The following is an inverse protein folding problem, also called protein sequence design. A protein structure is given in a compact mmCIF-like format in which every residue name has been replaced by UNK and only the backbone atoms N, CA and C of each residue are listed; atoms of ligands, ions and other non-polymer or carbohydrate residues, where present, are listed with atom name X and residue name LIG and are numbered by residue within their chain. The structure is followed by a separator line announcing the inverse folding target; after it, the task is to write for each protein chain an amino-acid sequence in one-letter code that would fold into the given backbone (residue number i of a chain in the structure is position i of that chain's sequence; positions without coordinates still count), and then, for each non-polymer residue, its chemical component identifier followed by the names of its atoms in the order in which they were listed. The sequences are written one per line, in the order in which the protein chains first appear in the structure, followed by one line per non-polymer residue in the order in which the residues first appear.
data_IF_485111486034
#
_entry.id   IF_485111486034
#
_cell.length_a   1.000
_cell.length_b   1.000
_cell.length_c   1.000
_cell.angle_alpha   90.00
_cell.angle_beta   90.00
_cell.angle_gamma   90.00
#
_symmetry.space_group_name_H-M   'P 1'
#
loop_
_entity.id
_entity.type
_entity.pdbx_description
1 polymer ?
#
# COMPACT_ATOMS: atom_id res chain seq x y z
N UNK A 1 -6.10 -22.44 -22.58
CA UNK A 1 -6.85 -21.33 -22.07
C UNK A 1 -6.01 -20.20 -21.12
N UNK A 2 -5.72 -19.07 -21.23
CA UNK A 2 -5.02 -18.55 -20.08
C UNK A 2 -6.07 -17.61 -19.74
N UNK A 3 -6.46 -17.90 -18.33
CA UNK A 3 -7.35 -16.57 -17.67
C UNK A 3 -6.50 -15.53 -17.60
N UNK A 4 -7.20 -14.64 -18.29
CA UNK A 4 -6.53 -13.06 -18.11
C UNK A 4 -7.32 -12.02 -16.67
N UNK A 5 -6.25 -12.48 -15.42
CA UNK A 5 -6.86 -11.64 -14.30
C UNK A 5 -6.26 -10.51 -14.62
N UNK A 6 -7.54 -9.32 -15.13
CA UNK A 6 -7.03 -7.92 -15.12
C UNK A 6 -7.06 -7.71 -13.29
N UNK A 7 -5.86 -7.33 -12.72
CA UNK A 7 -6.35 -6.77 -12.05
C UNK A 7 -6.16 -5.45 -12.06
N UNK A 8 -7.32 -4.91 -11.60
CA UNK A 8 -7.75 -3.31 -11.18
C UNK A 8 -6.72 -2.65 -10.21
N UNK A 9 -5.67 -2.29 -10.12
CA UNK A 9 -4.58 -2.01 -9.32
C UNK A 9 -5.59 -0.39 -8.67
N UNK A 10 -6.09 0.04 -7.60
CA UNK A 10 -6.01 1.16 -7.14
C UNK A 10 -4.92 2.05 -7.10
N UNK A 11 -5.26 3.76 -7.48
CA UNK A 11 -4.57 4.78 -7.55
C UNK A 11 -3.53 4.77 -6.34
N UNK A 12 -2.53 4.94 -5.86
CA UNK A 12 -1.46 5.71 -5.68
C UNK A 12 -0.14 5.74 -6.18
N UNK A 13 0.23 6.67 -6.55
CA UNK A 13 1.33 6.82 -7.37
C UNK A 13 2.55 7.91 -6.12
N UNK A 14 3.79 7.03 -6.70
CA UNK A 14 4.68 6.75 -6.03
C UNK A 14 5.62 8.63 -5.64
N UNK A 15 5.30 9.17 -6.84
CA UNK A 15 5.53 10.49 -6.96
C UNK A 15 4.45 11.21 -8.02
N UNK A 16 5.24 12.21 -8.45
CA UNK A 16 4.38 12.76 -9.70
C UNK A 16 3.98 12.24 -10.85
N UNK A 17 4.76 10.97 -11.55
CA UNK A 17 4.35 10.19 -12.52
C UNK A 17 3.02 9.13 -12.08
N UNK A 18 2.78 8.20 -13.10
CA UNK A 18 1.80 7.62 -12.61
C UNK A 18 2.49 6.01 -12.94
N UNK A 19 3.68 5.71 -12.61
CA UNK A 19 4.21 4.66 -12.30
C UNK A 19 4.08 4.21 -10.92
N UNK A 20 3.81 2.78 -10.52
CA UNK A 20 3.88 2.23 -9.14
C UNK A 20 5.10 1.40 -8.99
N UNK A 21 6.08 2.14 -8.03
CA UNK A 21 7.09 1.41 -7.67
C UNK A 21 6.80 0.54 -6.39
N UNK A 22 7.08 -0.77 -6.37
CA UNK A 22 6.51 -1.46 -4.91
C UNK A 22 7.56 -1.05 -3.75
N UNK A 23 9.23 -0.79 -4.33
CA UNK A 23 9.81 -0.24 -3.34
C UNK A 23 10.11 0.94 -2.38
N UNK A 24 9.52 1.76 -3.05
CA UNK A 24 9.39 3.16 -2.86
C UNK A 24 7.95 3.21 -1.69
N UNK A 25 7.03 2.35 -2.60
CA UNK A 25 5.85 2.52 -1.96
C UNK A 25 5.77 1.91 -0.48
N UNK A 26 6.62 0.48 -0.67
CA UNK A 26 6.53 -0.37 1.01
C UNK A 26 6.96 0.33 1.68
N UNK A 27 8.39 1.22 1.31
CA UNK A 27 9.12 1.72 2.42
C UNK A 27 8.41 3.24 3.18
N UNK A 28 7.31 3.67 2.28
CA UNK A 28 6.93 4.85 2.63
C UNK A 28 5.56 4.23 3.94
N UNK A 29 4.93 3.10 3.38
CA UNK A 29 3.89 2.52 3.71
C UNK A 29 4.56 1.75 5.56
N UNK A 30 5.91 1.46 5.55
CA UNK A 30 6.44 1.06 6.51
C UNK A 30 6.45 2.11 7.26
N UNK A 31 7.15 3.22 7.07
CA UNK A 31 6.94 4.11 7.94
C UNK A 31 6.41 5.36 8.64
N UNK A 32 5.25 5.07 7.75
CA UNK A 32 3.66 5.57 8.30
C UNK A 32 2.95 4.35 9.34
N UNK A 33 3.23 3.32 9.20
CA UNK A 33 2.95 2.45 10.52
C UNK A 33 3.71 2.24 11.42
N UNK A 34 5.01 2.58 11.04
CA UNK A 34 5.64 2.39 12.21
C UNK A 34 5.48 3.93 13.11
N UNK A 35 5.47 4.80 12.64
CA UNK A 35 5.09 5.95 12.82
C UNK A 35 4.41 6.12 14.34
N UNK A 36 2.99 5.57 13.13
CA UNK A 36 1.28 5.13 13.79
C UNK A 36 1.48 4.42 15.76
N UNK A 37 2.47 3.19 15.24
CA UNK A 37 2.38 2.72 15.84
C UNK A 37 3.01 3.52 17.51
N UNK A 38 4.05 3.52 17.10
CA UNK A 38 5.24 4.59 17.83
C UNK A 38 4.21 6.27 18.93
N UNK A 39 3.17 6.68 17.67
CA UNK A 39 2.59 7.76 18.49
C UNK A 39 1.01 8.10 18.24
N UNK A 40 0.63 6.23 18.78
CA UNK A 40 -0.90 6.27 18.46
C UNK A 40 -1.58 7.31 19.22
N UNK A 41 -0.89 7.50 20.85
CA UNK A 41 -2.17 8.70 21.56
C UNK A 41 -1.81 10.28 20.71
N UNK A 42 -0.88 10.48 19.93
CA UNK A 42 -0.99 11.89 19.07
C UNK A 42 -1.84 11.81 18.08
N UNK A 43 -1.94 10.36 17.38
CA UNK A 43 -3.10 10.36 16.36
C UNK A 43 -4.60 10.63 16.54
N UNK A 44 -4.52 10.14 17.90
CA UNK A 44 -5.88 10.05 18.64
C UNK A 44 -6.11 11.33 19.05
N UNK A 45 -5.44 11.98 19.95
CA UNK A 45 -5.71 13.37 19.84
C UNK A 45 -5.81 14.47 19.46
N UNK A 46 -5.20 14.12 17.61
CA UNK A 46 -5.34 15.21 16.85
C UNK A 46 -6.60 14.78 16.46
N UNK A 47 -7.36 13.79 16.52
CA UNK A 47 -8.73 13.24 15.83
C UNK A 47 -8.02 12.70 14.05
N UNK A 48 -6.90 12.25 14.06
CA UNK A 48 -6.33 11.75 12.72
C UNK A 48 -6.51 10.68 12.28
N UNK A 49 -6.44 9.76 13.87
CA UNK A 49 -6.21 8.17 13.79
C UNK A 49 -7.15 7.46 12.57
N UNK A 50 -8.19 7.73 12.44
CA UNK A 50 -9.16 7.00 11.41
C UNK A 50 -8.35 7.38 9.87
N UNK A 51 -8.24 8.34 9.81
CA UNK A 51 -7.75 8.76 8.13
C UNK A 51 -6.34 8.18 8.22
N UNK A 52 -5.76 8.21 9.11
CA UNK A 52 -4.18 7.51 9.32
C UNK A 52 -4.22 5.68 8.96
N UNK A 53 -5.34 4.88 9.23
CA UNK A 53 -5.70 3.91 9.29
C UNK A 53 -6.85 3.39 7.44
N UNK A 54 -7.04 4.83 7.14
CA UNK A 54 -7.89 4.85 5.67
C UNK A 54 -6.28 4.79 4.76
N UNK A 55 -5.41 5.67 5.08
CA UNK A 55 -4.30 6.19 4.22
C UNK A 55 -3.29 4.69 3.83
N UNK A 56 -3.18 4.17 4.82
CA UNK A 56 -2.28 2.30 4.99
C UNK A 56 -2.90 1.22 4.37
N UNK A 57 -4.48 1.77 4.39
CA UNK A 57 -5.20 0.79 3.96
C UNK A 57 -4.97 0.64 2.28
N UNK A 58 -4.82 1.64 1.88
CA UNK A 58 -4.28 2.08 0.15
C UNK A 58 -3.51 1.24 -0.39
N UNK A 59 -2.19 1.50 -0.20
CA UNK A 59 -1.13 0.33 -0.04
C UNK A 59 -0.89 -1.00 0.13
N UNK A 60 -1.92 -1.61 1.48
CA UNK A 60 -1.69 -2.60 1.76
C UNK A 60 -3.02 -3.82 0.82
N UNK A 61 -3.71 -2.93 0.41
CA UNK A 61 -4.92 -3.80 -0.50
C UNK A 61 -3.97 -3.56 -1.95
N UNK A 62 -3.26 -2.72 -2.13
CA UNK A 62 -2.26 -3.05 -3.49
C UNK A 62 -0.87 -4.35 -3.47
N UNK A 63 -0.61 -4.02 -2.36
CA UNK A 63 0.39 -5.78 -2.08
C UNK A 63 0.08 -6.92 -1.80
N UNK A 64 -1.50 -7.02 -1.31
CA UNK A 64 -1.97 -7.77 -1.38
C UNK A 64 -2.85 -8.50 -2.75
N UNK A 65 -3.03 -7.17 -3.43
CA UNK A 65 -3.16 -7.54 -5.08
C UNK A 65 -1.89 -7.99 -6.01
N UNK A 66 -0.89 -7.45 -5.73
CA UNK A 66 0.58 -7.92 -6.09
C UNK A 66 1.57 -9.35 -6.01
N UNK A 67 1.00 -10.17 -4.89
CA UNK A 67 1.21 -11.36 -4.29
C UNK A 67 0.51 -12.28 -5.00
N UNK A 68 0.53 -13.35 -5.64
CA UNK A 68 -0.18 -14.46 -5.92
C UNK A 68 0.47 -15.62 -5.14
N UNK A 69 -0.02 -16.35 -4.35
CA UNK A 69 0.78 -17.28 -3.65
C UNK A 69 0.77 -18.33 -4.21
N UNK A 70 -0.17 -19.05 -5.29
CA UNK A 70 0.11 -20.33 -5.58
C UNK A 70 1.01 -20.28 -6.58
N UNK A 71 1.53 -18.88 -7.38
CA UNK A 71 2.70 -19.17 -8.09
C UNK A 71 3.95 -18.51 -7.58
N UNK A 72 3.91 -18.10 -6.46
CA UNK A 72 5.16 -17.85 -5.62
C UNK A 72 5.48 -16.49 -6.48
N UNK A 73 4.16 -15.25 -7.04
CA UNK A 73 5.19 -14.29 -7.87
C UNK A 73 4.69 -12.81 -7.10
N UNK A 74 5.66 -12.26 -6.99
CA UNK A 74 4.95 -10.77 -7.14
C UNK A 74 5.60 -9.98 -7.94
N UNK A 75 4.38 -9.30 -8.30
CA UNK A 75 4.51 -7.71 -9.25
C UNK A 75 4.97 -7.01 -8.61
N UNK A 76 5.95 -6.47 -8.97
CA UNK A 76 6.91 -4.95 -8.16
C UNK A 76 6.58 -3.75 -9.23
N UNK A 77 6.52 -3.54 -10.19
CA UNK A 77 6.13 -2.49 -11.05
C UNK A 77 4.87 -2.74 -12.13
N UNK A 78 4.25 -1.56 -12.14
CA UNK A 78 3.33 -1.46 -13.28
C UNK A 78 3.45 -0.13 -14.06
#
# INVERSE_FOLDING_TARGET
MRKKYTIKFGVHFTAGDHVKFNLPMSFSSWVLNYGFLKFTDAYTSSGQKDMMCDMVKWPLEYFKKCWIPDQQTLYVQV
#
